data_IF_620711660688
#
_entry.id   IF_620711660688
#
_cell.length_a   1.000
_cell.length_b   1.000
_cell.length_c   1.000
_cell.angle_alpha   90.00
_cell.angle_beta   90.00
_cell.angle_gamma   90.00
#
_symmetry.space_group_name_H-M   'P 1'
#
loop_
_entity.id
_entity.type
_entity.pdbx_description
1 polymer ?
#
# COMPACT_ATOMS: atom_id res chain seq x y z
N UNK A 1 -10.74 23.11 2.34
CA UNK A 1 -10.27 23.56 1.66
C UNK A 1 -11.00 23.63 0.17
N UNK A 2 -11.41 22.55 -0.61
CA UNK A 2 -11.56 22.27 -1.85
C UNK A 2 -13.16 22.82 -1.92
N UNK A 3 -14.06 23.23 -1.05
CA UNK A 3 -15.38 24.35 -1.29
C UNK A 3 -14.92 25.47 -1.12
N UNK A 4 -13.87 25.69 -0.77
CA UNK A 4 -13.42 27.62 -0.59
C UNK A 4 -12.82 27.52 -1.70
N UNK A 5 -12.00 26.99 -2.64
CA UNK A 5 -11.50 27.37 -3.98
C UNK A 5 -12.60 27.02 -5.25
N UNK A 6 -13.56 26.25 -4.81
CA UNK A 6 -14.61 26.35 -5.98
C UNK A 6 -15.17 27.57 -6.23
N UNK A 7 -15.67 28.12 -4.60
CA UNK A 7 -16.55 29.56 -4.43
C UNK A 7 -15.64 30.09 -4.99
N UNK A 8 -14.16 30.27 -4.68
CA UNK A 8 -13.56 31.66 -5.20
C UNK A 8 -13.17 31.89 -6.78
N UNK A 9 -13.00 30.44 -7.33
CA UNK A 9 -13.32 30.61 -8.69
C UNK A 9 -14.52 30.90 -9.55
N UNK A 10 -15.73 30.92 -8.83
CA UNK A 10 -16.94 31.06 -9.04
C UNK A 10 -17.31 32.40 -9.19
N UNK A 11 -16.53 33.44 -8.04
CA UNK A 11 -16.62 35.03 -7.64
C UNK A 11 -15.57 35.67 -8.86
N UNK A 12 -14.59 34.60 -9.52
CA UNK A 12 -13.71 35.41 -10.48
C UNK A 12 -14.41 35.61 -11.66
N UNK A 13 -15.27 34.14 -11.85
CA UNK A 13 -16.36 33.96 -12.97
C UNK A 13 -16.87 35.15 -12.96
N UNK A 14 -17.33 35.19 -11.88
CA UNK A 14 -18.95 36.44 -11.78
C UNK A 14 -18.38 37.97 -11.87
N UNK A 15 -17.16 38.17 -11.43
CA UNK A 15 -16.50 39.57 -11.21
C UNK A 15 -16.10 39.84 -12.97
N UNK A 16 -16.24 39.17 -14.08
CA UNK A 16 -15.60 39.55 -15.22
C UNK A 16 -16.86 40.30 -15.94
N UNK A 17 -16.62 41.25 -16.82
CA UNK A 17 -17.37 42.20 -17.31
C UNK A 17 -17.82 41.46 -18.65
N UNK A 18 -17.57 40.86 -19.08
CA UNK A 18 -17.82 39.36 -20.28
C UNK A 18 -18.50 38.41 -19.43
N UNK A 19 -19.42 38.57 -19.09
CA UNK A 19 -19.90 36.70 -18.13
C UNK A 19 -20.72 35.80 -19.79
N UNK A 20 -19.77 34.68 -19.77
CA UNK A 20 -20.04 33.83 -20.16
C UNK A 20 -20.99 32.72 -19.53
N UNK A 21 -22.43 32.95 -19.48
CA UNK A 21 -23.48 32.34 -18.86
C UNK A 21 -23.03 30.80 -18.63
N UNK A 22 -23.02 30.35 -19.18
CA UNK A 22 -22.56 29.00 -19.50
C UNK A 22 -21.42 28.50 -18.66
N UNK A 23 -20.12 29.07 -18.13
CA UNK A 23 -19.34 29.31 -17.25
C UNK A 23 -19.24 29.36 -16.09
N UNK A 24 -20.36 30.18 -15.76
CA UNK A 24 -20.57 30.56 -14.49
C UNK A 24 -21.88 29.34 -14.08
N UNK A 25 -22.96 28.69 -15.20
CA UNK A 25 -23.29 27.53 -14.98
C UNK A 25 -22.79 26.28 -14.09
N UNK A 26 -21.68 26.17 -15.07
CA UNK A 26 -20.56 25.26 -14.42
C UNK A 26 -19.29 24.90 -13.24
N UNK A 27 -19.20 26.95 -12.90
CA UNK A 27 -18.58 26.89 -11.54
C UNK A 27 -19.96 26.39 -10.29
N UNK A 28 -21.08 27.11 -10.89
CA UNK A 28 -22.48 27.01 -9.86
C UNK A 28 -22.18 25.31 -9.90
N UNK A 29 -22.63 24.27 -10.53
CA UNK A 29 -22.83 22.95 -10.34
C UNK A 29 -21.54 22.92 -9.97
N UNK A 30 -20.22 22.83 -9.90
CA UNK A 30 -18.78 22.59 -9.54
C UNK A 30 -18.41 22.72 -8.04
N UNK A 31 -19.23 23.87 -7.50
CA UNK A 31 -19.50 24.04 -6.21
C UNK A 31 -20.42 23.68 -5.40
N UNK A 32 -21.35 22.97 -5.83
CA UNK A 32 -22.78 22.55 -5.46
C UNK A 32 -22.17 21.17 -5.11
N UNK A 33 -21.75 20.69 -6.03
CA UNK A 33 -21.05 18.95 -6.18
C UNK A 33 -19.84 18.64 -5.03
N UNK A 34 -18.86 20.00 -4.78
CA UNK A 34 -18.22 19.95 -3.89
C UNK A 34 -18.66 20.09 -1.95
N UNK A 35 -19.95 21.02 -1.78
CA UNK A 35 -20.13 20.80 -0.92
C UNK A 35 -21.04 19.63 -0.44
N UNK A 36 -21.39 19.13 -1.61
CA UNK A 36 -22.50 17.33 -1.06
C UNK A 36 -21.00 16.72 -0.58
N UNK A 37 -20.48 16.19 -1.47
CA UNK A 37 -18.67 15.84 -1.10
C UNK A 37 -18.65 15.95 0.53
N UNK A 38 -18.26 17.52 0.45
CA UNK A 38 -17.78 18.02 1.81
C UNK A 38 -18.79 17.37 3.19
N UNK A 39 -20.23 17.52 3.02
CA UNK A 39 -21.17 17.08 3.42
C UNK A 39 -21.25 16.00 3.73
N UNK A 40 -20.92 14.52 2.94
CA UNK A 40 -21.15 13.20 2.81
C UNK A 40 -19.67 13.28 3.90
N UNK A 41 -18.55 13.76 3.67
CA UNK A 41 -17.38 13.58 4.20
C UNK A 41 -17.42 13.52 5.74
N UNK A 42 -18.04 14.58 6.25
CA UNK A 42 -18.66 15.23 7.66
C UNK A 42 -19.49 13.80 8.37
N UNK A 43 -20.57 13.20 7.56
CA UNK A 43 -21.19 12.54 8.10
C UNK A 43 -20.66 11.16 8.50
N UNK A 44 -19.73 11.00 7.16
CA UNK A 44 -18.92 9.62 7.44
C UNK A 44 -18.21 10.09 8.75
N UNK A 45 -17.56 10.81 8.90
CA UNK A 45 -16.58 11.36 9.98
C UNK A 45 -17.49 11.07 11.23
N UNK A 46 -18.57 11.18 11.39
CA UNK A 46 -19.02 11.36 12.54
C UNK A 46 -19.48 10.01 12.74
N UNK A 47 -20.21 9.09 11.73
CA UNK A 47 -20.80 7.77 11.53
C UNK A 47 -19.63 7.10 12.50
N UNK A 48 -18.34 6.99 11.59
CA UNK A 48 -16.90 6.50 12.46
C UNK A 48 -16.91 6.83 13.95
N UNK A 49 -16.82 8.44 14.88
CA UNK A 49 -16.89 8.36 15.67
C UNK A 49 -17.54 7.96 16.57
N UNK A 50 -18.75 7.55 16.39
CA UNK A 50 -19.96 7.17 16.89
C UNK A 50 -19.97 5.33 16.96
N UNK A 51 -19.32 4.72 16.02
CA UNK A 51 -18.74 3.25 15.87
C UNK A 51 -17.83 2.99 16.80
N UNK A 52 -16.54 3.96 17.03
CA UNK A 52 -15.64 3.89 17.61
C UNK A 52 -16.00 3.92 19.21
N UNK A 53 -17.06 4.93 19.29
CA UNK A 53 -17.56 4.84 20.95
C UNK A 53 -18.22 4.05 21.20
N UNK A 54 -18.95 3.17 20.43
CA UNK A 54 -19.58 2.08 20.60
C UNK A 54 -18.88 0.87 20.70
N UNK A 55 -17.82 0.41 20.16
CA UNK A 55 -17.03 -0.55 20.49
C UNK A 55 -16.11 -0.08 21.54
N UNK A 56 -15.84 0.79 21.89
CA UNK A 56 -15.05 1.23 23.41
C UNK A 56 -16.12 0.75 24.34
N UNK A 57 -17.34 1.17 24.29
CA UNK A 57 -18.20 0.90 25.23
C UNK A 57 -18.62 -0.94 25.47
N UNK A 58 -18.97 -1.42 24.48
CA UNK A 58 -18.89 -2.90 24.47
C UNK A 58 -17.56 -3.57 24.93
N UNK A 59 -16.34 -3.15 24.92
CA UNK A 59 -14.91 -3.50 25.07
C UNK A 59 -14.74 -3.17 26.86
N UNK A 60 -15.89 -2.50 27.24
CA UNK A 60 -15.43 -2.03 28.59
C UNK A 60 -16.62 -2.86 29.34
N UNK A 61 -17.82 -2.67 28.91
CA UNK A 61 -18.70 -3.65 29.50
C UNK A 61 -18.21 -6.05 29.33
N UNK A 62 -17.17 -5.82 28.40
CA UNK A 62 -17.11 -7.25 28.43
C UNK A 62 -15.74 -7.29 29.35
N UNK A 63 -15.08 -6.49 29.85
CA UNK A 63 -14.56 -6.40 30.62
C UNK A 63 -14.41 -6.41 32.76
N UNK A 64 -15.88 -6.77 32.51
CA UNK A 64 -16.73 -6.24 34.13
C UNK A 64 -17.03 -7.80 34.32
N UNK A 65 -17.31 -8.60 33.12
CA UNK A 65 -17.90 -9.87 32.90
C UNK A 65 -17.01 -11.04 33.35
N UNK A 66 -15.41 -10.51 33.22
CA UNK A 66 -14.76 -11.97 33.81
C UNK A 66 -13.83 -11.83 34.89
N UNK A 67 -14.39 -12.63 36.08
CA UNK A 67 -13.76 -13.55 37.24
C UNK A 67 -13.21 -14.44 36.55
N UNK A 68 -11.40 -14.35 36.97
CA UNK A 68 -10.27 -15.02 36.98
C UNK A 68 -10.44 -16.62 36.83
N UNK A 69 -10.54 -17.39 36.25
CA UNK A 69 -9.80 -18.95 36.40
C UNK A 69 -8.88 -19.30 35.84
N UNK A 70 -8.13 -19.91 36.89
CA UNK A 70 -6.64 -20.04 36.67
C UNK A 70 -6.15 -20.57 35.36
N UNK A 71 -5.04 -19.86 35.15
CA UNK A 71 -4.31 -20.10 34.45
C UNK A 71 -2.81 -21.78 33.90
N UNK A 72 -3.24 -22.14 32.98
CA UNK A 72 -2.44 -23.50 32.43
C UNK A 72 -0.88 -22.95 31.75
N UNK A 73 -0.32 -23.70 32.54
CA UNK A 73 1.53 -22.71 32.04
C UNK A 73 1.32 -22.99 30.47
N UNK A 74 2.20 -22.26 29.99
CA UNK A 74 2.18 -22.32 28.82
C UNK A 74 3.37 -23.89 28.65
N UNK A 75 3.28 -24.36 27.24
CA UNK A 75 4.70 -25.19 26.65
C UNK A 75 5.93 -24.72 26.37
N UNK A 76 7.13 -24.94 26.43
CA UNK A 76 8.23 -24.11 26.15
C UNK A 76 8.09 -24.20 24.60
N UNK A 77 8.46 -22.63 24.09
CA UNK A 77 8.83 -22.68 22.54
C UNK A 77 10.05 -23.06 21.92
N UNK A 78 9.57 -23.46 21.31
CA UNK A 78 11.24 -24.25 20.35
C UNK A 78 12.07 -23.20 19.90
N UNK A 79 13.07 -23.77 20.31
CA UNK A 79 14.67 -22.94 19.83
C UNK A 79 14.19 -22.64 18.40
N UNK A 80 15.18 -21.33 18.33
CA UNK A 80 15.34 -20.34 16.57
C UNK A 80 16.01 -21.29 16.34
N UNK A 81 15.88 -22.09 14.97
CA UNK A 81 17.41 -22.43 14.46
C UNK A 81 18.11 -21.17 13.85
N UNK A 82 19.37 -21.48 13.89
CA UNK A 82 20.50 -20.43 13.38
C UNK A 82 20.18 -20.22 11.90
N UNK A 83 20.04 -18.78 11.73
CA UNK A 83 20.42 -18.73 10.11
C UNK A 83 21.33 -18.91 9.52
N UNK A 84 20.99 -19.51 8.35
CA UNK A 84 22.29 -19.82 7.12
C UNK A 84 23.12 -18.55 6.86
N UNK A 85 24.67 -18.27 6.45
CA UNK A 85 25.30 -17.41 6.37
C UNK A 85 24.79 -16.93 4.73
N UNK A 86 24.32 -15.31 5.37
CA UNK A 86 24.38 -14.68 3.92
C UNK A 86 25.15 -14.70 2.83
N UNK A 87 25.05 -14.88 1.63
CA UNK A 87 25.92 -14.64 0.76
C UNK A 87 26.61 -13.05 0.90
N UNK A 88 27.98 -12.91 0.67
CA UNK A 88 29.51 -11.77 0.48
C UNK A 88 28.42 -10.66 0.14
N UNK A 89 28.15 -9.60 0.08
CA UNK A 89 28.09 -8.47 -0.73
C UNK A 89 29.34 -8.17 -1.64
N UNK A 90 28.84 -8.36 -2.78
CA UNK A 90 29.44 -7.90 -4.28
C UNK A 90 29.34 -6.23 -4.45
N UNK A 91 30.86 -6.05 -4.70
CA UNK A 91 31.01 -4.48 -4.99
C UNK A 91 29.90 -3.73 -5.83
N UNK A 92 29.73 -2.39 -5.55
CA UNK A 92 28.51 -1.56 -5.92
C UNK A 92 29.17 -0.67 -6.95
N UNK A 93 29.70 -1.23 -8.56
CA UNK A 93 30.27 -0.59 -9.36
C UNK A 93 29.94 -1.74 -10.41
N UNK A 94 28.88 -1.08 -11.28
CA UNK A 94 28.44 -0.85 -12.77
C UNK A 94 26.81 -0.93 -12.72
N UNK A 95 26.40 0.18 -13.54
CA UNK A 95 24.94 0.71 -13.81
C UNK A 95 24.69 -0.52 -14.32
N UNK A 96 23.15 -1.25 -14.26
CA UNK A 96 22.45 -2.60 -14.73
C UNK A 96 22.18 -1.44 -16.27
N UNK A 97 22.18 -2.15 -18.24
CA UNK A 97 21.77 -1.62 -18.43
C UNK A 97 20.64 -1.88 -18.89
N UNK A 98 19.78 -1.25 -19.10
CA UNK A 98 18.36 -1.70 -19.23
C UNK A 98 17.73 -2.96 -19.33
N UNK A 99 17.46 -3.71 -18.45
CA UNK A 99 16.28 -4.88 -18.60
C UNK A 99 15.36 -4.41 -18.70
N UNK A 100 14.38 -4.90 -19.59
CA UNK A 100 12.80 -4.87 -20.08
C UNK A 100 12.42 -5.40 -19.02
N UNK A 101 11.25 -4.63 -18.17
CA UNK A 101 10.88 -4.27 -16.77
C UNK A 101 10.56 -5.94 -16.71
N UNK A 102 10.24 -6.35 -15.68
CA UNK A 102 9.86 -7.71 -15.29
C UNK A 102 8.43 -7.71 -15.08
N UNK A 103 8.05 -6.28 -14.92
CA UNK A 103 6.70 -6.26 -15.43
C UNK A 103 5.62 -6.84 -17.31
N UNK A 104 6.53 -5.97 -17.65
CA UNK A 104 6.29 -6.85 -19.21
C UNK A 104 5.97 -7.84 -19.31
N UNK A 105 7.11 -8.89 -18.70
CA UNK A 105 7.02 -10.02 -18.70
C UNK A 105 6.20 -10.90 -18.38
N UNK A 106 5.63 -10.24 -17.00
CA UNK A 106 4.84 -10.61 -16.24
C UNK A 106 3.22 -10.39 -16.92
N UNK A 107 3.36 -9.23 -17.61
CA UNK A 107 1.56 -9.41 -18.77
C UNK A 107 1.89 -10.06 -19.41
N UNK A 108 3.27 -10.42 -20.21
CA UNK A 108 3.46 -11.78 -21.61
C UNK A 108 2.63 -12.38 -21.26
N UNK A 109 3.47 -13.37 -20.44
CA UNK A 109 2.74 -14.62 -19.31
C UNK A 109 1.33 -15.08 -18.70
N UNK A 110 0.83 -13.42 -18.26
CA UNK A 110 -0.50 -13.88 -17.99
C UNK A 110 -1.39 -13.79 -19.17
N UNK A 111 -1.19 -12.86 -19.95
CA UNK A 111 -1.54 -12.96 -21.30
C UNK A 111 -1.97 -14.24 -22.60
N UNK A 112 -0.40 -14.92 -22.09
CA UNK A 112 -0.35 -16.33 -22.24
C UNK A 112 -1.06 -17.22 -21.70
N UNK A 113 -1.16 -17.45 -20.51
CA UNK A 113 -1.93 -18.34 -19.82
C UNK A 113 -3.28 -17.27 -19.70
N UNK A 114 -3.97 -16.92 -20.02
CA UNK A 114 -5.26 -16.20 -20.25
C UNK A 114 -6.26 -16.96 -21.41
N UNK A 115 -4.99 -16.94 -22.73
CA UNK A 115 -5.46 -17.44 -23.97
C UNK A 115 -5.74 -18.46 -24.32
N UNK A 116 -4.10 -19.30 -23.87
CA UNK A 116 -4.53 -20.63 -23.39
C UNK A 116 -5.65 -21.69 -22.65
N UNK A 117 -6.20 -20.94 -21.95
CA UNK A 117 -7.48 -21.27 -20.97
C UNK A 117 -8.55 -20.93 -21.93
N UNK A 118 -8.42 -19.97 -22.28
CA UNK A 118 -9.31 -19.60 -23.14
C UNK A 118 -9.73 -20.56 -24.29
N UNK A 119 -8.88 -20.79 -24.84
CA UNK A 119 -8.36 -21.70 -26.36
C UNK A 119 -8.93 -23.31 -25.66
N UNK A 120 -8.29 -23.18 -24.83
CA UNK A 120 -8.88 -24.84 -24.05
C UNK A 120 -10.17 -24.88 -23.51
N UNK A 121 -10.91 -23.86 -22.93
CA UNK A 121 -12.49 -23.77 -23.09
C UNK A 121 -13.37 -23.91 -24.36
N UNK A 122 -12.66 -23.04 -24.87
CA UNK A 122 -13.56 -23.17 -26.65
C UNK A 122 -13.44 -24.25 -27.41
N UNK A 123 -12.35 -25.10 -27.19
CA UNK A 123 -12.58 -26.94 -27.70
C UNK A 123 -12.85 -27.92 -27.47
N UNK A 124 -13.43 -27.39 -25.95
CA UNK A 124 -14.34 -28.56 -25.21
C UNK A 124 -16.10 -28.46 -25.98
N UNK A 125 -16.36 -28.34 -27.48
CA UNK A 125 -17.93 -28.76 -27.55
C UNK A 125 -18.46 -29.81 -28.69
N UNK A 126 -18.98 -30.97 -28.56
CA UNK A 126 -19.75 -31.17 -30.17
C UNK A 126 -21.44 -30.66 -29.43
N UNK A 127 -22.11 -30.78 -30.43
CA UNK A 127 -23.55 -30.63 -29.85
C UNK A 127 -23.92 -32.23 -29.61
N UNK A 128 -24.58 -32.10 -28.73
CA UNK A 128 -25.85 -33.15 -28.64
C UNK A 128 -26.99 -32.56 -28.68
N UNK A 129 -27.70 -32.38 -29.83
CA UNK A 129 -29.74 -32.39 -30.08
C UNK A 129 -30.15 -33.44 -28.90
N UNK A 130 -30.66 -32.28 -28.11
CA UNK A 130 -31.83 -32.94 -27.33
C UNK A 130 -33.59 -32.62 -27.69
N UNK A 131 -34.21 -33.17 -27.29
CA UNK A 131 -35.78 -33.93 -27.41
C UNK A 131 -36.56 -32.37 -26.83
N UNK A 132 -37.74 -32.08 -26.82
CA UNK A 132 -38.05 -30.62 -26.39
C UNK A 132 -38.50 -31.00 -25.13
N UNK A 133 -37.73 -30.78 -24.01
CA UNK A 133 -38.46 -30.54 -22.34
C UNK A 133 -39.32 -29.67 -22.24
N UNK A 134 -40.45 -30.98 -21.28
CA UNK A 134 -41.23 -29.57 -20.35
C UNK A 134 -40.99 -28.57 -19.39
N UNK A 135 -41.78 -27.36 -19.35
CA UNK A 135 -41.39 -26.08 -19.11
C UNK A 135 -40.61 -26.34 -17.80
N UNK A 136 -39.72 -26.51 -17.94
CA UNK A 136 -38.80 -26.32 -16.30
C UNK A 136 -38.77 -24.89 -15.88
N UNK A 137 -39.20 -24.34 -14.25
CA UNK A 137 -38.95 -23.85 -13.79
C UNK A 137 -37.40 -22.62 -14.32
N UNK A 138 -37.71 -21.67 -14.47
CA UNK A 138 -36.62 -20.65 -14.69
C UNK A 138 -35.08 -20.93 -13.71
N UNK A 139 -34.23 -21.24 -14.04
CA UNK A 139 -32.93 -22.00 -13.43
C UNK A 139 -32.80 -20.05 -12.91
N UNK A 140 -32.50 -19.90 -11.39
CA UNK A 140 -32.31 -18.69 -10.95
C UNK A 140 -31.30 -18.32 -9.84
N UNK A 141 -30.65 -17.49 -9.30
CA UNK A 141 -29.60 -17.60 -8.80
C UNK A 141 -28.14 -18.56 -8.46
N UNK A 142 -27.55 -18.30 -7.73
CA UNK A 142 -26.25 -19.51 -8.00
C UNK A 142 -26.56 -21.00 -8.21
N UNK A 143 -26.26 -21.09 -9.59
CA UNK A 143 -25.93 -22.87 -10.00
C UNK A 143 -24.60 -23.35 -10.21
N UNK A 144 -23.97 -24.72 -10.42
CA UNK A 144 -22.87 -25.30 -9.99
C UNK A 144 -23.32 -25.80 -11.23
N UNK A 145 -22.67 -26.14 -12.79
CA UNK A 145 -22.74 -26.95 -13.91
C UNK A 145 -21.06 -27.16 -14.40
N UNK A 146 -20.88 -28.68 -14.65
CA UNK A 146 -19.57 -28.80 -14.82
C UNK A 146 -18.27 -28.30 -13.84
N UNK A 147 -18.69 -28.11 -12.89
CA UNK A 147 -17.63 -27.79 -11.91
C UNK A 147 -17.67 -26.19 -11.76
N UNK A 148 -18.27 -25.71 -12.59
CA UNK A 148 -18.38 -24.15 -12.25
C UNK A 148 -19.19 -23.40 -12.23
N UNK A 149 -19.07 -22.56 -11.31
CA UNK A 149 -20.63 -21.88 -10.42
C UNK A 149 -21.07 -20.82 -11.60
N UNK A 150 -22.31 -20.23 -11.95
CA UNK A 150 -22.82 -19.59 -12.79
C UNK A 150 -24.22 -18.95 -11.99
N UNK A 151 -24.69 -17.51 -12.43
CA UNK A 151 -25.31 -16.80 -11.11
C UNK A 151 -26.70 -16.38 -13.10
N UNK A 152 -28.19 -17.61 -12.27
CA UNK A 152 -29.30 -16.83 -13.49
C UNK A 152 -30.01 -15.97 -13.11
N UNK A 153 -30.33 -14.83 -13.46
CA UNK A 153 -31.42 -13.78 -12.83
C UNK A 153 -32.92 -14.39 -13.03
N UNK A 154 -33.29 -13.80 -12.63
CA UNK A 154 -34.54 -14.11 -12.35
C UNK A 154 -35.61 -14.22 -13.34
N UNK A 155 -35.23 -13.57 -14.60
CA UNK A 155 -35.73 -13.70 -16.18
C UNK A 155 -34.89 -15.39 -17.05
N UNK A 156 -34.26 -15.93 -15.69
CA UNK A 156 -33.36 -17.49 -16.46
C UNK A 156 -32.18 -16.80 -17.13
N UNK A 157 -31.70 -15.44 -17.19
CA UNK A 157 -30.85 -15.15 -18.32
C UNK A 157 -29.55 -15.25 -17.38
N UNK A 158 -28.82 -15.93 -17.94
CA UNK A 158 -26.90 -15.81 -17.56
C UNK A 158 -26.50 -14.84 -17.49
N UNK A 159 -25.83 -14.62 -15.87
CA UNK A 159 -25.16 -13.05 -15.62
C UNK A 159 -23.83 -13.37 -15.81
N UNK A 160 -23.16 -12.09 -16.72
CA UNK A 160 -21.96 -11.53 -17.42
C UNK A 160 -21.43 -10.51 -16.41
N UNK A 161 -20.10 -10.37 -15.93
CA UNK A 161 -20.05 -8.81 -15.90
C UNK A 161 -19.96 -9.16 -14.29
N UNK A 162 -19.97 -7.41 -13.34
CA UNK A 162 -20.26 -7.60 -12.31
C UNK A 162 -21.44 -7.87 -11.40
N UNK A 163 -21.36 -8.87 -10.64
CA UNK A 163 -22.96 -9.09 -9.63
C UNK A 163 -22.53 -8.43 -8.66
N UNK A 164 -23.68 -8.39 -7.86
CA UNK A 164 -23.76 -7.32 -6.60
C UNK A 164 -24.86 -9.04 -5.73
N UNK A 165 -24.34 -9.80 -4.92
CA UNK A 165 -25.42 -10.39 -4.28
C UNK A 165 -24.67 -10.42 -2.91
N UNK A 166 -25.93 -10.94 -1.95
CA UNK A 166 -25.78 -10.79 -0.51
C UNK A 166 -24.48 -10.32 -0.03
N UNK A 167 -24.54 -8.78 -0.36
CA UNK A 167 -23.27 -8.15 0.11
C UNK A 167 -21.84 -7.82 -0.31
N UNK A 168 -21.55 -8.89 -1.37
CA UNK A 168 -20.29 -9.07 -1.62
C UNK A 168 -20.66 -9.36 -3.44
N UNK A 169 -19.51 -9.05 -4.04
CA UNK A 169 -18.76 -8.71 -5.45
C UNK A 169 -18.73 -9.55 -6.00
N UNK A 170 -19.29 -9.89 -6.88
CA UNK A 170 -19.00 -11.43 -7.67
C UNK A 170 -18.14 -10.67 -9.29
N UNK A 171 -17.74 -11.37 -10.29
CA UNK A 171 -17.09 -11.36 -11.52
C UNK A 171 -17.63 -12.88 -12.16
N UNK A 172 -19.08 -12.40 -13.56
CA UNK A 172 -19.13 -13.29 -14.52
C UNK A 172 -18.20 -13.34 -15.67
N UNK A 173 -17.69 -14.26 -15.90
CA UNK A 173 -16.62 -14.10 -17.23
C UNK A 173 -18.06 -13.82 -18.30
N UNK A 174 -17.21 -13.28 -19.77
CA UNK A 174 -18.09 -13.32 -20.75
C UNK A 174 -18.71 -14.36 -21.40
N UNK A 175 -18.40 -16.06 -20.97
CA UNK A 175 -19.26 -17.47 -21.01
C UNK A 175 -20.24 -17.43 -19.56
N UNK A 176 -20.37 -16.38 -18.75
CA UNK A 176 -21.03 -16.71 -17.20
C UNK A 176 -20.64 -17.48 -16.49
N UNK A 177 -19.24 -18.00 -16.50
CA UNK A 177 -18.42 -18.56 -15.02
C UNK A 177 -17.78 -18.14 -14.53
N UNK A 178 -18.21 -18.12 -13.13
CA UNK A 178 -17.44 -17.15 -12.06
C UNK A 178 -16.24 -17.00 -11.79
N UNK A 179 -15.68 -15.99 -11.97
CA UNK A 179 -13.89 -15.78 -11.67
C UNK A 179 -13.61 -16.11 -10.32
N UNK A 180 -12.59 -16.41 -10.95
CA UNK A 180 -11.66 -16.63 -9.68
C UNK A 180 -10.32 -16.06 -9.58
N UNK A 181 -9.16 -16.02 -8.87
CA UNK A 181 -8.08 -14.90 -8.60
C UNK A 181 -8.21 -13.72 -9.51
N UNK A 182 -7.09 -13.13 -9.63
CA UNK A 182 -6.27 -12.15 -10.81
C UNK A 182 -7.61 -11.91 -11.58
N UNK A 183 -8.43 -10.67 -11.93
CA UNK A 183 -8.90 -10.02 -12.48
C UNK A 183 -8.22 -8.33 -13.08
N UNK A 184 -8.37 -8.26 -14.54
CA UNK A 184 -8.24 -7.03 -15.35
C UNK A 184 -9.17 -6.63 -15.35
N UNK A 185 -9.72 -5.26 -15.17
CA UNK A 185 -11.06 -4.53 -15.58
C UNK A 185 -11.13 -3.33 -16.00
N UNK A 186 -11.29 -2.75 -16.64
CA UNK A 186 -10.97 -1.39 -16.84
C UNK A 186 -9.65 -0.47 -16.62
N UNK A 187 -8.44 -1.52 -16.90
CA UNK A 187 -7.50 -0.67 -16.59
C UNK A 187 -7.08 -1.10 -14.67
N UNK A 188 -8.08 -1.36 -14.52
CA UNK A 188 -7.39 -1.57 -12.70
C UNK A 188 -7.35 -3.38 -12.69
N UNK A 189 -6.51 -4.09 -11.77
CA UNK A 189 -6.82 -5.34 -11.46
C UNK A 189 -7.22 -5.35 -9.85
N UNK A 190 -8.41 -6.46 -9.77
CA UNK A 190 -9.10 -6.93 -8.66
C UNK A 190 -8.79 -8.38 -8.46
N UNK A 191 -9.12 -8.58 -7.33
CA UNK A 191 -8.84 -10.02 -6.61
C UNK A 191 -10.07 -10.87 -6.38
N UNK A 192 -10.65 -12.13 -7.49
CA UNK A 192 -11.55 -12.58 -6.40
C UNK A 192 -11.06 -14.09 -6.25
N UNK A 193 -11.66 -14.23 -4.39
CA UNK A 193 -11.43 -15.21 -3.91
C UNK A 193 -11.73 -16.96 -4.61
N UNK A 194 -11.39 -17.87 -3.74
CA UNK A 194 -11.82 -19.11 -4.79
C UNK A 194 -13.15 -19.02 -4.30
N UNK A 195 -14.06 -18.67 -3.34
CA UNK A 195 -15.66 -18.68 -3.53
C UNK A 195 -16.01 -17.66 -4.65
N UNK A 196 -15.36 -16.87 -5.26
CA UNK A 196 -15.54 -15.99 -6.05
C UNK A 196 -15.87 -14.45 -5.33
N UNK A 197 -16.19 -14.01 -4.58
CA UNK A 197 -16.03 -12.71 -3.64
C UNK A 197 -14.81 -12.37 -3.55
N UNK A 198 -15.47 -10.95 -4.29
CA UNK A 198 -14.18 -9.78 -4.72
C UNK A 198 -13.44 -9.44 -2.88
N UNK A 199 -12.25 -9.74 -3.30
CA UNK A 199 -11.17 -9.42 -2.17
C UNK A 199 -11.36 -7.79 -1.92
N UNK A 200 -11.16 -7.34 -0.51
CA UNK A 200 -10.81 -6.12 -0.47
C UNK A 200 -9.66 -6.11 1.11
N UNK A 201 -8.41 -5.26 1.29
CA UNK A 201 -7.83 -5.05 2.03
C UNK A 201 -6.49 -5.72 1.69
N UNK A 202 -5.95 -6.24 3.13
CA UNK A 202 -4.54 -7.06 3.01
C UNK A 202 -4.83 -8.09 2.08
N UNK A 203 -3.78 -8.50 0.77
CA UNK A 203 -4.32 -10.26 0.19
C UNK A 203 -3.05 -10.47 0.22
N UNK A 204 -2.41 -11.95 0.88
CA UNK A 204 -1.37 -12.79 0.83
C UNK A 204 -1.29 -13.91 -0.50
N UNK A 205 -0.88 -13.51 -1.24
CA UNK A 205 -0.80 -14.29 -2.53
C UNK A 205 0.35 -14.55 -3.34
N UNK A 206 0.65 -16.04 -3.88
CA UNK A 206 2.13 -16.62 -3.62
C UNK A 206 3.33 -15.79 -3.05
N UNK A 207 3.09 -15.56 -2.00
CA UNK A 207 4.26 -15.19 -0.98
C UNK A 207 4.41 -13.42 -1.25
N UNK A 208 4.23 -12.38 -2.06
CA UNK A 208 3.93 -11.49 -1.57
C UNK A 208 2.98 -10.65 -1.48
N UNK A 209 2.54 -9.65 -0.76
CA UNK A 209 1.53 -8.77 -0.34
C UNK A 209 0.44 -8.11 -1.16
N UNK A 210 -0.30 -8.31 -0.99
CA UNK A 210 -0.88 -7.02 -1.89
C UNK A 210 -2.14 -5.90 -0.89
N UNK A 211 -2.78 -4.85 -1.55
CA UNK A 211 -4.04 -4.27 -0.89
C UNK A 211 -4.65 -3.60 -1.70
N UNK A 212 -5.79 -4.54 -1.40
CA UNK A 212 -7.00 -4.25 -2.64
C UNK A 212 -7.74 -2.74 -1.71
N UNK A 213 -8.17 -1.83 -2.60
CA UNK A 213 -9.21 -0.53 -2.11
C UNK A 213 -10.61 -1.11 -1.58
N UNK A 214 -11.27 -0.32 -1.00
CA UNK A 214 -12.52 -0.75 -0.70
C UNK A 214 -13.40 -1.42 -2.10
N UNK A 215 -13.32 -0.45 -2.99
CA UNK A 215 -14.01 -0.72 -4.16
C UNK A 215 -13.39 -2.18 -4.80
N UNK A 216 -12.22 -2.87 -4.22
CA UNK A 216 -11.57 -4.06 -4.89
C UNK A 216 -10.17 -3.60 -5.73
N UNK A 217 -10.03 -2.52 -5.97
CA UNK A 217 -8.90 -2.33 -7.00
C UNK A 217 -7.47 -2.08 -6.43
N UNK A 218 -6.71 -3.24 -6.98
CA UNK A 218 -5.47 -2.82 -6.40
C UNK A 218 -4.96 -1.66 -6.14
N UNK A 219 -4.32 -1.49 -4.85
CA UNK A 219 -3.78 -0.13 -4.31
C UNK A 219 -1.72 -0.43 -5.08
N UNK A 220 -1.88 0.86 -5.91
CA UNK A 220 -0.23 0.60 -6.10
C UNK A 220 0.35 2.17 -5.60
N UNK A 221 1.64 2.70 -5.43
CA UNK A 221 2.58 3.64 -4.79
C UNK A 221 1.82 3.68 -3.08
N UNK A 222 2.41 4.53 -2.28
CA UNK A 222 1.81 4.85 -0.96
C UNK A 222 0.57 4.80 -0.26
N UNK A 223 0.68 3.89 0.69
CA UNK A 223 -0.58 3.49 1.15
C UNK A 223 -0.22 3.80 2.54
N UNK A 224 -0.71 4.81 3.11
CA UNK A 224 -1.53 5.10 4.89
C UNK A 224 -2.50 3.92 5.39
N UNK A 225 -1.76 2.96 6.13
CA UNK A 225 -2.78 1.84 6.69
C UNK A 225 -2.66 1.86 7.86
N UNK A 226 -3.59 1.82 9.11
CA UNK A 226 -3.41 1.79 10.56
C UNK A 226 -2.37 2.48 11.13
N UNK A 227 -2.14 3.96 10.74
CA UNK A 227 -1.18 4.78 11.15
C UNK A 227 0.39 4.84 10.61
N UNK A 228 0.86 3.60 10.06
CA UNK A 228 1.69 3.10 9.24
C UNK A 228 1.78 3.48 7.65
N UNK A 229 2.67 3.65 7.03
CA UNK A 229 2.95 4.10 5.90
C UNK A 229 3.47 2.45 4.80
N UNK A 230 2.74 2.51 3.98
CA UNK A 230 3.20 1.29 3.40
C UNK A 230 3.82 1.37 1.57
N UNK A 231 4.20 1.13 0.72
CA UNK A 231 4.51 0.79 -0.54
C UNK A 231 4.29 -0.03 -1.42
N UNK A 232 3.66 -0.06 -2.12
CA UNK A 232 3.57 -1.09 -3.18
C UNK A 232 3.70 -0.66 -4.50
N UNK A 233 4.22 -1.51 -5.36
CA UNK A 233 5.05 -1.56 -6.13
C UNK A 233 3.89 -1.24 -7.59
N UNK A 234 4.69 -0.62 -8.73
CA UNK A 234 3.82 -1.01 -9.87
C UNK A 234 3.31 -2.34 -10.23
N UNK A 235 3.53 -3.49 -9.76
CA UNK A 235 2.81 -4.49 -10.09
C UNK A 235 1.61 -4.90 -8.57
N UNK A 236 1.81 -3.78 -7.90
CA UNK A 236 1.41 -4.27 -6.63
C UNK A 236 1.52 -4.82 -5.40
N UNK A 237 2.56 -5.59 -5.54
CA UNK A 237 3.31 -6.23 -4.27
C UNK A 237 3.89 -5.05 -3.65
N UNK A 238 3.79 -5.31 -1.99
CA UNK A 238 4.34 -4.65 -1.37
C UNK A 238 5.88 -4.85 -1.16
N UNK A 239 6.26 -3.19 -1.12
CA UNK A 239 7.83 -3.32 -1.13
C UNK A 239 8.64 -3.63 0.36
N UNK A 240 9.79 -4.43 0.32
CA UNK A 240 10.13 -4.11 1.75
C UNK A 240 11.95 -4.03 1.39
N UNK A 241 12.49 -3.25 2.57
CA UNK A 241 14.19 -2.66 2.35
C UNK A 241 13.96 -1.49 1.90
N UNK A 242 15.05 -1.27 1.24
CA UNK A 242 15.38 0.30 0.39
C UNK A 242 14.90 0.50 -0.93
N UNK A 243 13.79 1.70 -0.86
CA UNK A 243 13.35 1.96 -2.02
C UNK A 243 13.59 3.52 -2.11
N UNK A 244 13.56 3.86 -3.37
CA UNK A 244 13.84 5.34 -4.00
C UNK A 244 12.40 5.99 -4.60
N UNK A 245 12.03 6.47 -4.19
CA UNK A 245 11.16 7.50 -4.87
C UNK A 245 10.93 8.42 -4.94
N UNK A 246 10.75 9.35 -6.45
CA UNK A 246 10.79 11.20 -6.13
C UNK A 246 12.52 11.56 -5.85
N UNK A 247 13.20 10.99 -6.11
CA UNK A 247 14.70 11.16 -5.55
C UNK A 247 14.92 11.07 -4.35
N UNK A 248 14.11 10.61 -3.14
CA UNK A 248 14.28 10.17 -1.84
C UNK A 248 14.69 8.44 -1.91
N UNK A 249 15.36 8.03 -0.73
CA UNK A 249 15.26 7.01 0.16
C UNK A 249 14.45 6.97 0.78
N UNK A 250 13.86 5.80 1.06
CA UNK A 250 13.27 5.25 2.31
C UNK A 250 13.29 4.18 2.52
N UNK A 251 13.14 3.52 3.40
CA UNK A 251 13.37 1.88 3.97
C UNK A 251 11.77 1.53 4.21
N UNK A 252 11.46 0.28 4.06
CA UNK A 252 10.46 -0.60 4.42
C UNK A 252 10.77 -1.53 5.35
N UNK A 253 10.35 -1.97 6.73
CA UNK A 253 10.74 -2.62 7.38
C UNK A 253 10.40 -4.65 6.25
N UNK A 254 10.36 -5.47 7.04
CA UNK A 254 10.29 -6.69 6.78
C UNK A 254 8.52 -6.95 6.69
N UNK A 255 8.37 -6.31 7.87
CA UNK A 255 6.44 -6.21 7.69
C UNK A 255 5.92 -5.09 6.42
N UNK A 256 6.63 -4.53 5.60
CA UNK A 256 5.95 -3.14 5.04
C UNK A 256 6.00 -1.95 5.24
N UNK A 257 6.25 -1.55 6.56
CA UNK A 257 5.80 -0.40 7.50
C UNK A 257 6.80 0.46 7.32
N UNK A 258 6.94 1.95 6.31
CA UNK A 258 8.04 2.42 6.46
C UNK A 258 8.49 2.78 8.18
N UNK A 259 10.11 2.86 8.03
CA UNK A 259 10.74 3.20 9.22
C UNK A 259 11.05 4.61 8.97
N UNK A 260 11.10 4.89 10.75
CA UNK A 260 11.74 6.49 11.09
C UNK A 260 12.48 6.36 11.96
N UNK A 261 13.42 7.07 11.92
CA UNK A 261 14.55 7.51 13.27
C UNK A 261 15.65 6.82 12.70
N UNK A 262 16.30 6.24 13.84
CA UNK A 262 17.47 5.79 13.19
C UNK A 262 17.34 4.33 12.77
N UNK A 263 18.17 3.81 12.29
CA UNK A 263 17.81 2.66 11.26
C UNK A 263 19.28 1.98 11.48
N UNK A 264 19.67 0.45 11.29
CA UNK A 264 21.22 -0.43 11.61
C UNK A 264 20.29 -1.29 10.26
N UNK A 265 21.53 -0.96 9.31
CA UNK A 265 21.31 -2.21 8.43
C UNK A 265 22.89 -2.45 7.55
N UNK A 266 23.08 -3.75 7.72
CA UNK A 266 24.21 -4.04 6.69
C UNK A 266 25.61 -3.23 7.44
N UNK A 267 25.15 -3.60 9.07
CA UNK A 267 26.06 -2.93 9.57
C UNK A 267 26.66 -1.09 9.89
N UNK A 268 25.90 -0.43 8.77
CA UNK A 268 26.13 0.88 8.53
C UNK A 268 24.54 1.51 9.63
N UNK A 269 24.77 2.61 10.27
CA UNK A 269 23.66 3.21 10.92
C UNK A 269 22.27 4.51 9.28
N UNK A 270 21.62 4.74 9.50
CA UNK A 270 20.95 5.60 9.10
C UNK A 270 20.17 6.09 9.66
N UNK A 271 19.36 7.07 9.33
CA UNK A 271 18.10 8.26 9.87
C UNK A 271 17.32 8.39 9.14
N UNK A 272 15.91 7.67 9.12
CA UNK A 272 15.31 8.41 8.61
C UNK A 272 14.18 9.55 9.35
N UNK A 273 14.15 10.16 8.43
CA UNK A 273 13.28 11.86 9.10
C UNK A 273 11.90 11.00 9.19
N UNK A 274 10.92 12.06 9.88
CA UNK A 274 9.62 11.92 10.65
C UNK A 274 8.67 11.67 9.16
N UNK A 275 9.26 11.96 7.86
CA UNK A 275 8.58 11.62 6.70
C UNK A 275 8.70 10.34 5.78
N UNK A 276 10.09 9.80 6.26
CA UNK A 276 10.47 8.60 6.03
C UNK A 276 11.67 8.86 4.91
N UNK A 277 11.96 9.88 4.50
CA UNK A 277 13.00 10.20 3.69
C UNK A 277 14.40 9.98 4.27
N UNK A 278 15.15 9.61 3.88
CA UNK A 278 16.61 9.25 4.39
C UNK A 278 17.00 10.44 4.70
N UNK A 279 17.75 11.10 5.44
CA UNK A 279 18.87 11.72 5.65
C UNK A 279 20.38 12.16 5.39
N UNK A 280 20.33 13.07 4.93
CA UNK A 280 21.82 13.45 4.78
C UNK A 280 22.52 14.27 5.07
N UNK A 281 23.66 14.45 5.22
CA UNK A 281 24.44 15.83 6.03
C UNK A 281 24.05 15.97 7.25
N UNK A 282 24.26 16.97 8.26
CA UNK A 282 24.00 17.10 9.80
C UNK A 282 22.73 16.40 10.03
N UNK A 283 22.01 15.97 10.79
CA UNK A 283 21.09 15.34 11.99
C UNK A 283 21.01 15.54 13.50
N UNK A 284 20.40 16.18 14.07
CA UNK A 284 20.17 16.69 15.40
C UNK A 284 18.81 15.89 15.89
N UNK A 285 19.43 14.83 17.14
CA UNK A 285 18.78 13.83 17.44
C UNK A 285 18.85 14.38 19.06
N UNK A 286 18.36 14.71 19.57
CA UNK A 286 18.01 15.05 21.28
C UNK A 286 18.61 16.36 20.95
N UNK A 287 20.04 16.18 22.23
CA UNK A 287 20.74 17.49 22.05
C UNK A 287 22.03 17.16 21.37
N UNK A 288 21.99 15.75 20.81
CA UNK A 288 23.57 14.88 19.81
C UNK A 288 23.18 15.42 18.28
N UNK A 289 24.08 15.68 18.16
CA UNK A 289 24.30 16.17 15.87
C UNK A 289 25.11 15.00 16.11
N UNK A 290 24.94 14.53 14.65
CA UNK A 290 25.14 13.50 13.75
C UNK A 290 25.61 13.70 12.64
N UNK A 291 26.54 13.57 11.61
CA UNK A 291 26.64 13.37 10.34
C UNK A 291 26.53 11.97 9.60
N UNK A 292 25.53 11.77 8.45
CA UNK A 292 25.32 11.33 7.41
C UNK A 292 25.89 11.55 6.03
N UNK A 293 26.53 10.70 5.55
CA UNK A 293 27.31 10.72 4.20
C UNK A 293 26.38 10.77 3.15
N UNK A 294 26.31 11.34 2.43
CA UNK A 294 25.80 11.48 1.04
C UNK A 294 24.91 10.11 1.27
N UNK A 295 25.62 8.80 0.78
CA UNK A 295 25.26 7.39 1.00
C UNK A 295 24.18 7.30 1.99
N UNK A 296 23.76 8.49 3.38
CA UNK A 296 23.01 7.93 4.33
C UNK A 296 23.89 7.36 5.68
N UNK A 297 24.77 6.81 4.94
CA UNK A 297 25.61 6.07 6.08
C UNK A 297 25.80 6.51 7.20
N UNK A 298 25.63 7.00 8.65
CA UNK A 298 26.47 7.17 9.39
C UNK A 298 28.18 7.79 9.67
N UNK A 299 28.59 8.52 9.86
CA UNK A 299 30.11 8.75 10.29
C UNK A 299 30.59 8.17 11.67
N UNK A 300 31.04 7.47 11.79
CA UNK A 300 32.09 7.30 13.54
C UNK A 300 33.35 7.02 13.70
N UNK A 301 33.71 7.24 14.65
CA UNK A 301 35.08 7.58 15.14
C UNK A 301 36.08 7.64 14.01
N UNK A 302 35.48 8.87 13.78
CA UNK A 302 36.35 10.09 13.03
C UNK A 302 36.75 11.04 12.33
N UNK A 303 37.78 12.13 12.55
CA UNK A 303 37.71 13.10 11.67
C UNK A 303 36.99 13.33 10.67
N UNK A 304 36.82 14.77 10.35
CA UNK A 304 35.97 14.76 8.59
C UNK A 304 36.21 15.66 8.46
N UNK A 305 36.01 16.31 6.94
CA UNK A 305 35.91 18.02 7.18
C UNK A 305 34.55 18.37 6.42
N UNK A 306 33.80 19.60 6.79
CA UNK A 306 32.93 19.92 6.33
C UNK A 306 32.81 21.72 5.68
N UNK A 307 32.88 22.14 4.68
CA UNK A 307 32.64 23.47 4.85
C UNK A 307 33.81 24.00 5.00
N UNK A 308 35.46 23.68 4.77
CA UNK A 308 36.24 24.22 5.09
C UNK A 308 36.77 23.96 7.00
N UNK A 309 35.58 23.34 7.53
CA UNK A 309 35.97 23.21 8.93
C UNK A 309 36.14 21.46 9.42
N UNK A 310 37.04 21.57 10.55
CA UNK A 310 36.79 19.86 10.40
C UNK A 310 36.28 19.63 12.24
N UNK A 311 35.55 18.36 12.26
CA UNK A 311 34.58 17.87 12.99
C UNK A 311 35.07 16.45 13.57
N UNK A 312 34.69 16.01 14.47
CA UNK A 312 35.38 14.66 14.97
C UNK A 312 34.06 14.28 15.47
N UNK A 313 33.55 12.68 14.97
CA UNK A 313 32.59 12.04 15.47
C UNK A 313 33.17 10.84 16.80
N UNK A 314 32.23 10.77 17.49
CA UNK A 314 32.92 9.51 18.21
C UNK A 314 32.73 8.10 18.04
N UNK A 315 32.41 7.15 18.77
CA UNK A 315 32.38 5.77 17.97
C UNK A 315 31.15 5.49 17.99
N UNK A 316 29.83 6.26 18.56
CA UNK A 316 28.31 6.17 18.56
C UNK A 316 27.74 7.44 17.48
N UNK A 317 29.07 7.99 16.52
CA UNK A 317 28.54 8.36 15.82
C UNK A 317 27.98 10.46 16.34
N UNK A 318 28.53 10.56 17.30
CA UNK A 318 28.07 11.72 18.39
C UNK A 318 29.14 12.68 17.98
N UNK A 319 28.68 13.99 17.47
CA UNK A 319 29.44 14.81 17.42
C UNK A 319 30.54 15.44 18.61
N UNK A 320 31.51 15.47 18.80
CA UNK A 320 32.57 15.63 19.84
C UNK A 320 32.48 17.42 20.03
N UNK A 321 31.58 17.99 20.96
CA UNK A 321 31.66 19.60 21.60
C UNK A 321 32.40 19.49 22.76
N UNK A 322 33.38 20.98 23.05
CA UNK A 322 33.76 21.63 24.04
C UNK A 322 34.53 20.57 24.31
N UNK A 323 35.55 19.34 23.89
CA UNK A 323 36.39 18.67 24.45
C UNK A 323 37.49 19.05 23.64
N UNK A 324 38.51 17.48 23.92
CA UNK A 324 39.97 17.77 22.89
C UNK A 324 40.17 16.09 22.76
N UNK A 325 40.23 16.08 21.58
CA UNK A 325 40.25 14.46 20.49
C UNK A 325 41.57 14.76 20.44
N UNK A 326 42.37 13.33 20.54
CA UNK A 326 43.42 13.09 19.65
C UNK A 326 44.86 14.81 19.72
N UNK A 327 44.62 15.27 21.16
CA UNK A 327 45.30 16.47 21.41
C UNK A 327 44.48 17.54 20.51
N UNK A 328 43.77 18.01 19.72
CA UNK A 328 42.82 18.67 19.18
C UNK A 328 41.79 19.31 20.07
N UNK A 329 41.60 20.35 20.12
CA UNK A 329 40.57 21.07 20.87
C UNK A 329 38.99 21.21 19.82
N UNK A 330 38.15 20.92 20.27
CA UNK A 330 36.73 21.48 19.50
C UNK A 330 36.19 22.30 20.63
N UNK A 331 35.25 22.81 19.79
CA UNK A 331 34.73 24.01 20.09
C UNK A 331 32.87 24.00 21.09
N UNK A 332 32.31 24.88 21.33
CA UNK A 332 30.78 24.29 21.50
C UNK A 332 29.87 24.20 20.28
N UNK A 333 30.66 24.38 19.22
CA UNK A 333 29.55 24.39 17.67
C UNK A 333 30.15 22.58 17.16
N UNK A 334 31.35 21.96 17.75
CA UNK A 334 32.28 20.66 17.46
C UNK A 334 33.53 20.96 16.29
N UNK A 335 33.30 22.58 15.85
CA UNK A 335 34.42 22.73 14.68
C UNK A 335 35.81 22.78 15.52
N UNK A 336 36.85 22.20 15.01
CA UNK A 336 38.06 22.09 15.52
C UNK A 336 39.14 23.43 15.56
N UNK A 337 39.46 24.14 16.61
CA UNK A 337 39.89 25.18 16.91
C UNK A 337 41.38 24.95 17.16
N UNK A 338 42.67 26.10 17.01
CA UNK A 338 43.27 26.16 17.78
C UNK A 338 43.78 26.49 18.95
#
# INVERSE_FOLDING_TARGET
VKVKEAELELVKEEAKESRNEEKVKQAKAKVESKKAEATRLEKIKTDRKKAEEAKRKAAEEDKVKEKPAEQPQPAPAPKPEKPAPAPKPENPAEQPKAEKPADQQAEEDYARRSEEEYNRLTQQQPPKTEKPAQPSTPKTGWKQENGMWYFYNTDGSMATGWLQNNGSWYYLNANGSMATGWLQYNGSWYYLNANGDMATGWLQNNGSWYYLNANGSMATGWLQYNGSWYYLNANGDMATGWLQNNGSWYYLNANGSMATGWLQNNGSWYYLNANGSMATDWVKDGDTWYYLEASGAMKASQWFKVSDKWYYVNGSGALAVNTTVDSYRVNANGEWVN
#
